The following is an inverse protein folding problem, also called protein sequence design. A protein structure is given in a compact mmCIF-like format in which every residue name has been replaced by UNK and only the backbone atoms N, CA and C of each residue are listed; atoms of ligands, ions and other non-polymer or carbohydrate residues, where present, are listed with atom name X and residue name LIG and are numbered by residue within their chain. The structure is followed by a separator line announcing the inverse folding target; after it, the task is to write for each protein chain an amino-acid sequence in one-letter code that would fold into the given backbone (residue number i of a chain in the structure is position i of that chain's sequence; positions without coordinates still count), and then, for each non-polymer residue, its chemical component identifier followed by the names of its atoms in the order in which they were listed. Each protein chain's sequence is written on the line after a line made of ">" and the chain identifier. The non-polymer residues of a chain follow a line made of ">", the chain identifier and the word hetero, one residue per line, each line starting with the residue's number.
data_IF_897649965695
#
_entry.id   IF_897649965695
#
_cell.length_a   1.000
_cell.length_b   1.000
_cell.length_c   1.000
_cell.angle_alpha   90.00
_cell.angle_beta   90.00
_cell.angle_gamma   90.00
#
_symmetry.space_group_name_H-M   'P 1'
#
loop_
_entity.id
_entity.type
_entity.pdbx_description
1 polymer ?
#
# COMPACT_ATOMS: atom_id res chain seq x y z
N UNK A 1 101.45 10.97 136.59
CA UNK A 1 100.65 9.94 136.74
C UNK A 1 101.15 10.11 138.80
N UNK A 2 102.60 10.27 139.42
CA UNK A 2 102.79 10.35 140.65
C UNK A 2 102.03 11.39 141.10
N UNK A 3 101.88 12.68 140.79
CA UNK A 3 101.24 13.98 141.51
C UNK A 3 100.02 14.59 141.38
N UNK A 4 99.32 13.42 140.45
CA UNK A 4 97.41 13.20 140.65
C UNK A 4 97.45 12.56 141.46
N UNK A 5 97.80 11.25 141.52
CA UNK A 5 97.79 10.13 143.22
C UNK A 5 98.03 10.89 144.45
N UNK A 6 98.52 12.07 144.39
CA UNK A 6 99.31 13.03 145.63
C UNK A 6 98.13 13.79 146.00
N UNK A 7 97.57 14.44 145.03
CA UNK A 7 96.64 15.50 145.06
C UNK A 7 94.97 14.90 145.18
N UNK A 8 94.78 13.48 145.20
CA UNK A 8 93.79 12.36 145.81
C UNK A 8 94.01 12.34 147.04
N UNK A 9 95.15 11.65 147.20
CA UNK A 9 95.13 11.29 148.43
C UNK A 9 95.48 12.55 149.73
N UNK A 10 95.76 14.06 149.13
CA UNK A 10 95.31 15.04 150.01
C UNK A 10 93.78 15.15 150.07
N UNK A 11 93.11 15.22 149.45
CA UNK A 11 91.87 15.54 149.27
C UNK A 11 91.21 14.20 149.98
N UNK A 12 91.78 13.08 149.63
CA UNK A 12 91.29 11.96 150.87
C UNK A 12 91.66 12.08 152.46
N UNK A 13 93.04 12.62 152.66
CA UNK A 13 93.28 12.88 153.93
C UNK A 13 92.39 14.25 154.81
N UNK A 14 91.94 14.81 153.63
CA UNK A 14 91.51 16.31 153.92
C UNK A 14 89.59 15.90 154.48
N UNK A 15 89.03 14.73 153.59
CA UNK A 15 88.05 14.36 153.37
C UNK A 15 87.73 13.46 154.85
N UNK A 16 88.85 12.63 155.56
CA UNK A 16 89.14 12.08 156.66
C UNK A 16 89.08 12.71 157.41
N UNK A 17 89.87 13.64 157.46
CA UNK A 17 89.72 14.47 158.85
C UNK A 17 88.65 15.11 158.84
N UNK A 18 87.92 16.06 157.37
CA UNK A 18 86.68 16.58 157.68
C UNK A 18 85.82 15.42 158.74
N UNK A 19 85.78 14.27 158.04
CA UNK A 19 84.87 13.03 158.58
C UNK A 19 84.93 12.44 160.46
N UNK A 20 86.53 13.40 160.63
CA UNK A 20 86.79 13.05 162.26
C UNK A 20 86.42 14.12 162.90
N UNK A 21 86.49 14.98 162.35
CA UNK A 21 85.62 16.24 163.21
C UNK A 21 84.30 16.16 162.86
N UNK A 22 83.61 15.79 162.37
CA UNK A 22 82.54 15.55 162.16
C UNK A 22 81.64 14.36 162.92
N UNK A 23 82.51 13.56 163.78
CA UNK A 23 82.32 12.65 164.32
C UNK A 23 82.67 12.48 165.83
N UNK A 24 83.77 13.65 165.80
CA UNK A 24 83.81 13.96 167.46
C UNK A 24 82.64 14.69 168.44
N UNK A 25 82.37 13.63 169.37
CA UNK A 25 80.98 13.80 170.14
C UNK A 25 80.63 14.77 170.14
N UNK A 26 80.45 15.93 170.15
CA UNK A 26 80.22 17.24 170.47
C UNK A 26 79.82 18.03 168.98
N UNK A 27 80.36 17.20 168.00
CA UNK A 27 79.61 17.91 166.39
C UNK A 27 78.24 17.12 165.65
N UNK A 28 77.76 16.14 166.43
CA UNK A 28 76.48 16.22 166.17
C UNK A 28 75.34 17.14 166.21
N UNK A 29 75.37 18.16 167.17
CA UNK A 29 74.72 19.00 167.60
C UNK A 29 74.95 20.12 166.93
N UNK A 30 76.09 20.59 166.72
CA UNK A 30 76.32 21.67 165.69
C UNK A 30 75.93 21.42 164.34
N UNK A 31 76.61 20.10 163.96
CA UNK A 31 75.24 20.09 162.51
C UNK A 31 74.12 19.77 162.18
N UNK A 32 72.94 19.37 163.42
CA UNK A 32 71.69 19.47 163.30
C UNK A 32 71.60 21.03 163.44
N UNK A 33 72.06 21.86 164.42
CA UNK A 33 72.35 23.43 164.57
C UNK A 33 72.83 24.03 163.45
N UNK A 34 73.23 23.57 162.59
CA UNK A 34 73.90 24.07 161.38
C UNK A 34 72.43 23.80 160.42
N UNK A 35 71.98 22.66 160.25
CA UNK A 35 70.87 21.78 159.07
C UNK A 35 69.66 23.07 159.82
N UNK A 36 69.22 22.81 161.18
CA UNK A 36 67.84 23.91 162.14
C UNK A 36 68.07 25.70 161.05
N UNK A 37 70.08 26.04 161.68
CA UNK A 37 70.13 27.33 160.72
C UNK A 37 70.02 27.60 159.46
N UNK A 38 69.91 26.40 158.48
CA UNK A 38 69.76 26.62 157.11
C UNK A 38 67.92 26.31 156.84
N UNK A 39 67.46 25.49 157.73
CA UNK A 39 66.26 25.69 157.67
C UNK A 39 65.52 26.72 158.18
N UNK A 40 66.15 27.28 159.22
CA UNK A 40 65.62 28.69 160.01
C UNK A 40 65.75 29.59 158.64
N UNK A 41 67.35 30.23 157.62
CA UNK A 41 67.52 30.98 156.97
C UNK A 41 66.59 31.31 156.07
N UNK A 42 65.96 32.84 156.37
CA UNK A 42 64.61 33.13 155.53
C UNK A 42 64.69 33.07 154.04
N UNK A 43 66.16 33.59 153.55
CA UNK A 43 65.98 33.43 152.25
C UNK A 43 65.69 32.05 151.21
N UNK A 44 66.39 30.99 152.10
CA UNK A 44 65.63 29.36 151.52
C UNK A 44 64.24 28.66 152.15
N UNK A 45 64.03 29.49 152.80
CA UNK A 45 62.27 29.39 152.78
C UNK A 45 61.65 30.30 152.02
N UNK A 46 62.05 31.46 151.93
CA UNK A 46 61.65 32.44 150.66
C UNK A 46 61.64 31.79 149.64
N UNK A 47 62.80 31.02 148.78
CA UNK A 47 62.86 30.51 147.79
C UNK A 47 61.67 29.44 147.49
N UNK A 48 61.94 28.57 148.62
CA UNK A 48 60.90 27.16 148.30
C UNK A 48 59.26 27.69 148.35
N UNK A 49 59.43 28.73 148.93
CA UNK A 49 57.50 29.29 149.00
C UNK A 49 57.27 29.97 147.76
N UNK A 50 58.49 30.60 146.70
CA UNK A 50 58.53 30.88 145.74
C UNK A 50 58.50 29.70 144.14
N UNK A 51 58.98 28.96 144.92
CA UNK A 51 58.69 27.18 143.84
C UNK A 51 57.68 26.64 143.99
N UNK A 52 57.23 26.68 145.51
CA UNK A 52 55.93 26.18 145.48
C UNK A 52 54.67 27.03 144.98
N UNK A 53 54.64 28.18 145.05
CA UNK A 53 53.98 29.51 144.14
C UNK A 53 54.07 29.25 142.58
N UNK A 54 55.44 28.87 141.68
CA UNK A 54 55.27 29.00 140.03
C UNK A 54 54.94 27.17 139.83
N UNK A 55 55.45 26.09 140.85
CA UNK A 55 54.80 25.22 140.53
C UNK A 55 53.10 24.67 140.72
N UNK A 56 52.68 25.81 141.81
CA UNK A 56 51.00 25.75 141.55
C UNK A 56 50.29 26.32 140.89
N UNK A 57 51.12 27.53 139.98
CA UNK A 57 50.75 28.18 138.86
C UNK A 57 50.68 27.68 137.60
N UNK A 58 51.65 26.55 137.32
CA UNK A 58 51.97 25.90 136.35
C UNK A 58 50.33 24.97 136.46
N UNK A 59 50.77 24.15 137.34
CA UNK A 59 49.67 23.05 137.48
C UNK A 59 48.47 23.51 137.16
N UNK A 60 48.17 24.78 137.82
CA UNK A 60 46.52 25.50 137.59
C UNK A 60 46.54 25.57 135.83
N UNK A 61 47.66 25.87 135.17
CA UNK A 61 47.56 26.41 133.50
C UNK A 61 47.59 24.93 132.83
N UNK A 62 48.24 24.17 133.30
CA UNK A 62 48.35 22.63 132.93
C UNK A 62 46.93 21.77 132.74
N UNK A 63 45.93 21.91 133.73
CA UNK A 63 44.67 21.84 134.24
C UNK A 63 43.78 22.41 133.25
N UNK A 64 43.99 23.97 133.14
CA UNK A 64 42.87 24.50 132.18
C UNK A 64 43.37 24.39 130.71
N UNK A 65 44.93 24.21 130.20
CA UNK A 65 44.99 23.70 128.69
C UNK A 65 44.79 22.01 128.41
N UNK A 66 44.38 21.42 129.74
CA UNK A 66 43.64 20.14 129.92
C UNK A 66 41.99 20.28 129.81
N UNK A 67 41.77 21.02 130.16
CA UNK A 67 40.78 21.26 129.82
C UNK A 67 39.92 21.73 128.60
N UNK A 68 41.25 22.97 128.17
CA UNK A 68 40.55 23.26 126.49
C UNK A 68 41.21 22.36 125.49
N UNK A 69 41.75 21.64 125.67
CA UNK A 69 42.08 20.58 124.55
C UNK A 69 40.80 19.32 124.48
N UNK A 70 40.25 18.93 125.87
CA UNK A 70 39.29 17.66 126.37
C UNK A 70 37.80 18.63 125.24
N UNK A 71 37.76 19.98 125.68
CA UNK A 71 36.65 20.63 124.90
C UNK A 71 36.59 20.73 123.47
N UNK A 72 38.32 21.15 122.91
CA UNK A 72 37.98 21.10 121.36
C UNK A 72 38.15 19.90 121.06
N UNK A 73 38.74 18.93 121.27
CA UNK A 73 38.14 17.24 121.02
C UNK A 73 36.76 17.02 120.63
N UNK A 74 35.89 17.50 121.49
CA UNK A 74 34.15 17.04 121.99
C UNK A 74 34.03 18.24 120.26
N UNK A 75 34.39 19.61 120.85
CA UNK A 75 33.92 20.14 119.51
C UNK A 75 34.29 19.77 117.75
N UNK A 76 35.24 19.10 117.87
CA UNK A 76 35.63 18.64 116.68
C UNK A 76 34.84 16.63 115.93
N UNK A 77 34.64 16.01 117.20
CA UNK A 77 34.22 14.99 116.94
C UNK A 77 32.46 15.03 117.13
N UNK A 78 31.92 16.18 117.29
CA UNK A 78 30.53 16.74 116.80
C UNK A 78 30.77 17.24 115.33
N UNK A 79 32.04 18.03 115.00
CA UNK A 79 32.04 18.60 113.60
C UNK A 79 32.44 17.43 112.61
N UNK A 80 32.66 16.59 113.17
CA UNK A 80 32.91 15.25 111.77
C UNK A 80 31.81 14.41 111.95
N UNK A 81 31.01 14.55 112.88
CA UNK A 81 29.40 13.81 112.75
C UNK A 81 28.94 14.58 111.89
N UNK A 82 28.72 15.72 112.27
CA UNK A 82 28.02 16.80 111.30
C UNK A 82 28.31 16.36 109.64
N UNK A 83 29.35 16.52 109.39
CA UNK A 83 29.87 16.58 108.30
C UNK A 83 29.44 14.70 107.61
N UNK A 84 30.02 13.83 108.35
CA UNK A 84 29.75 12.62 108.12
C UNK A 84 28.37 12.66 107.56
N UNK A 85 27.05 12.97 108.22
CA UNK A 85 25.56 13.32 108.01
C UNK A 85 25.41 14.10 107.00
N UNK A 86 26.18 15.01 106.53
CA UNK A 86 25.77 15.83 105.31
C UNK A 86 26.03 15.26 104.06
N UNK A 87 27.33 14.08 104.09
CA UNK A 87 28.05 13.25 102.96
C UNK A 87 26.60 12.63 102.31
N UNK A 88 26.07 11.80 103.52
CA UNK A 88 25.14 10.56 103.21
C UNK A 88 23.84 11.32 102.66
N UNK A 89 23.43 12.31 103.11
CA UNK A 89 22.20 13.09 102.41
C UNK A 89 22.53 13.00 101.16
N UNK A 90 23.63 14.29 100.82
CA UNK A 90 23.82 14.38 99.66
C UNK A 90 23.86 13.36 98.46
N UNK A 91 24.33 12.13 99.02
CA UNK A 91 24.91 10.92 97.99
C UNK A 91 23.04 10.18 97.61
N UNK A 92 22.22 10.41 98.54
CA UNK A 92 20.53 10.01 98.57
C UNK A 92 20.30 11.10 97.78
N UNK A 93 20.63 11.57 97.94
CA UNK A 93 19.41 12.88 96.94
C UNK A 93 19.91 13.00 95.55
N UNK A 94 21.48 12.70 95.04
CA UNK A 94 21.44 12.11 93.91
C UNK A 94 20.98 11.07 93.20
N UNK A 95 21.16 10.05 94.07
CA UNK A 95 20.52 8.86 93.49
C UNK A 95 19.47 9.17 93.22
N UNK A 96 18.45 9.57 94.06
CA UNK A 96 16.52 9.94 93.81
C UNK A 96 16.67 10.84 92.98
N UNK A 97 17.39 11.57 92.37
CA UNK A 97 17.09 12.68 91.47
C UNK A 97 17.75 11.74 89.91
N UNK A 98 18.67 10.95 89.79
CA UNK A 98 19.02 9.97 88.84
C UNK A 98 17.64 8.99 88.64
N UNK A 99 17.16 8.89 89.82
CA UNK A 99 16.30 7.58 90.08
C UNK A 99 15.14 8.37 89.02
N UNK A 100 14.33 9.53 89.15
CA UNK A 100 13.71 10.96 88.95
C UNK A 100 13.68 10.72 87.41
N UNK A 101 14.48 11.23 87.08
CA UNK A 101 15.31 10.80 85.58
C UNK A 101 15.05 9.53 84.88
N UNK A 102 15.10 8.88 85.39
CA UNK A 102 15.34 7.13 84.87
C UNK A 102 13.92 7.16 84.52
N UNK A 103 13.01 7.50 85.51
CA UNK A 103 11.48 6.92 85.43
C UNK A 103 11.09 8.08 84.55
N UNK A 104 11.40 9.16 84.59
CA UNK A 104 10.79 10.42 83.30
C UNK A 104 11.08 10.15 82.11
N UNK A 105 12.28 9.39 81.13
CA UNK A 105 12.94 9.06 80.55
C UNK A 105 12.07 7.62 79.54
N UNK A 106 11.68 7.16 81.18
CA UNK A 106 10.87 5.73 81.21
C UNK A 106 9.85 5.94 80.29
N UNK A 107 9.02 7.02 81.11
CA UNK A 107 7.59 7.52 81.29
C UNK A 107 7.31 7.96 79.66
N UNK A 108 8.39 8.83 79.20
CA UNK A 108 8.89 8.99 77.86
C UNK A 108 8.41 8.05 76.44
N UNK A 109 9.85 7.31 76.38
CA UNK A 109 9.67 5.98 75.73
C UNK A 109 8.32 5.33 75.59
N UNK A 110 8.14 4.88 77.28
CA UNK A 110 6.27 4.27 76.87
C UNK A 110 5.25 4.88 75.86
N UNK A 111 5.20 6.30 76.22
CA UNK A 111 4.42 7.04 75.34
C UNK A 111 4.84 7.08 73.79
N UNK A 112 6.20 7.13 73.46
CA UNK A 112 6.31 7.19 72.38
C UNK A 112 6.36 5.68 71.53
N UNK A 113 6.63 4.84 72.15
CA UNK A 113 6.08 3.12 71.72
C UNK A 113 4.60 3.42 71.69
N UNK A 114 3.78 3.88 72.61
CA UNK A 114 2.09 3.51 71.85
C UNK A 114 2.15 4.58 70.69
N UNK A 115 2.87 5.48 70.58
CA UNK A 115 2.19 6.43 70.15
C UNK A 115 2.19 5.70 68.78
N UNK A 116 3.99 5.36 68.33
CA UNK A 116 4.39 4.47 67.40
C UNK A 116 3.33 3.54 67.02
N UNK A 117 2.77 2.51 67.70
CA UNK A 117 2.38 1.74 67.41
C UNK A 117 0.48 2.00 66.73
N UNK A 118 0.23 3.23 67.64
CA UNK A 118 -1.13 4.16 67.27
C UNK A 118 -0.79 4.06 65.43
N UNK A 119 0.23 4.66 65.37
CA UNK A 119 0.70 5.02 63.66
C UNK A 119 0.29 3.93 62.95
N UNK A 120 1.19 2.55 63.21
CA UNK A 120 1.42 1.26 62.73
C UNK A 120 0.19 1.02 62.17
N UNK A 121 -0.67 0.86 63.34
CA UNK A 121 -2.26 0.73 62.98
C UNK A 121 -2.59 1.29 62.04
N UNK A 122 -2.62 2.28 62.35
CA UNK A 122 -3.58 3.25 61.51
C UNK A 122 -3.04 2.99 60.35
N UNK A 123 -1.27 3.01 59.80
CA UNK A 123 -1.10 3.46 58.78
C UNK A 123 -1.22 1.73 57.92
N UNK A 124 -1.23 0.67 58.93
CA UNK A 124 -2.31 -0.91 58.53
C UNK A 124 -3.04 -0.63 57.96
N UNK A 125 -4.34 -0.21 58.70
CA UNK A 125 -5.80 0.17 58.25
C UNK A 125 -5.76 0.33 56.83
N UNK A 126 -4.85 1.99 56.34
CA UNK A 126 -4.97 2.93 55.74
C UNK A 126 -4.73 1.77 54.35
N UNK A 127 -3.57 1.04 54.40
CA UNK A 127 -2.95 0.14 53.53
C UNK A 127 -4.09 -0.86 53.12
N UNK A 128 -4.66 -1.67 53.96
CA UNK A 128 -6.04 -2.49 53.81
C UNK A 128 -7.21 -1.94 53.20
N UNK A 129 -7.08 -0.76 53.63
CA UNK A 129 -8.20 0.25 52.59
C UNK A 129 -8.00 0.46 51.46
N UNK A 130 -6.93 0.94 51.07
CA UNK A 130 -6.15 1.19 49.65
C UNK A 130 -6.32 -0.08 49.00
N UNK A 131 -5.53 -1.17 49.46
CA UNK A 131 -5.72 -2.26 48.67
C UNK A 131 -7.35 -2.54 48.34
N UNK A 132 -8.21 -2.38 49.04
CA UNK A 132 -9.74 -2.70 48.56
C UNK A 132 -10.36 -1.87 47.37
N UNK A 133 -10.01 -0.54 47.70
CA UNK A 133 -10.41 0.45 46.76
C UNK A 133 -9.51 0.13 45.70
N UNK A 134 -8.19 -0.32 45.20
CA UNK A 134 -7.48 -0.83 44.23
C UNK A 134 -8.37 -1.88 43.62
N UNK A 135 -8.52 -3.07 44.06
CA UNK A 135 -9.12 -4.25 43.83
C UNK A 135 -10.80 -3.82 43.29
N UNK A 136 -11.49 -2.62 43.89
CA UNK A 136 -12.60 -2.15 43.23
C UNK A 136 -12.44 -1.60 42.54
N UNK A 137 -11.65 -0.52 42.06
CA UNK A 137 -11.72 -0.53 40.40
C UNK A 137 -11.21 -0.87 39.97
N UNK A 138 -10.25 -2.18 39.71
CA UNK A 138 -9.72 -2.62 38.88
C UNK A 138 -11.21 -3.48 38.27
N UNK A 139 -12.03 -4.33 39.38
CA UNK A 139 -13.34 -4.58 38.86
C UNK A 139 -14.05 -4.07 38.18
N UNK A 140 -14.17 -2.92 38.38
CA UNK A 140 -14.78 -2.02 37.75
C UNK A 140 -14.05 -1.79 36.06
N UNK A 141 -12.72 -0.92 36.34
CA UNK A 141 -12.37 -1.31 34.69
C UNK A 141 -12.20 -2.60 34.03
N UNK A 142 -12.12 -3.44 34.37
CA UNK A 142 -12.66 -4.74 33.66
C UNK A 142 -14.29 -4.70 33.54
N UNK A 143 -15.16 -4.85 34.09
CA UNK A 143 -16.33 -4.44 33.85
C UNK A 143 -16.31 -3.60 32.66
N UNK A 144 -16.49 -2.52 32.50
CA UNK A 144 -15.86 -1.62 31.52
C UNK A 144 -15.39 -1.81 30.14
N UNK A 145 -14.31 -2.71 30.47
CA UNK A 145 -13.88 -3.16 29.28
C UNK A 145 -14.38 -4.29 28.72
N UNK A 146 -15.18 -5.14 29.31
CA UNK A 146 -15.86 -6.29 28.97
C UNK A 146 -17.30 -5.81 28.45
N UNK A 147 -18.38 -4.83 28.66
CA UNK A 147 -18.87 -3.93 28.43
C UNK A 147 -18.64 -3.09 26.81
N UNK A 148 -17.50 -2.45 26.86
CA UNK A 148 -16.52 -1.92 25.21
C UNK A 148 -16.40 -3.07 24.63
N UNK A 149 -15.66 -4.32 24.89
CA UNK A 149 -15.70 -5.03 24.01
C UNK A 149 -17.10 -5.83 23.00
N UNK A 150 -18.07 -5.79 24.04
CA UNK A 150 -19.47 -6.30 23.55
C UNK A 150 -19.79 -5.82 22.55
N UNK A 151 -20.11 -4.03 22.68
CA UNK A 151 -20.72 -2.90 22.39
C UNK A 151 -19.95 -2.57 21.01
N UNK A 152 -18.37 -3.42 20.94
CA UNK A 152 -17.82 -2.77 19.92
C UNK A 152 -18.35 -4.23 18.63
N UNK A 153 -18.03 -5.28 19.45
CA UNK A 153 -18.44 -6.69 18.14
C UNK A 153 -19.69 -6.46 17.99
N UNK A 154 -20.95 -6.02 18.62
CA UNK A 154 -22.15 -5.88 18.27
C UNK A 154 -21.83 -4.90 17.40
N UNK A 155 -21.31 -3.56 17.37
CA UNK A 155 -21.39 -2.68 16.18
C UNK A 155 -20.81 -3.26 15.01
N UNK A 156 -20.03 -4.10 15.24
CA UNK A 156 -19.28 -4.60 13.86
C UNK A 156 -20.02 -5.54 13.26
N UNK A 157 -20.54 -6.33 14.28
CA UNK A 157 -21.11 -7.45 13.65
C UNK A 157 -22.97 -6.88 12.82
N UNK A 158 -23.23 -5.97 13.36
CA UNK A 158 -24.59 -4.95 12.98
C UNK A 158 -23.71 -4.29 11.55
N UNK A 159 -22.94 -3.88 11.70
CA UNK A 159 -22.06 -3.42 10.30
C UNK A 159 -22.24 -4.37 8.96
N UNK A 160 -21.88 -5.73 9.74
CA UNK A 160 -21.29 -6.89 8.29
C UNK A 160 -22.63 -7.35 8.02
N UNK A 161 -23.33 -7.22 8.54
CA UNK A 161 -24.94 -7.54 8.51
C UNK A 161 -25.53 -6.61 7.49
N UNK A 162 -26.05 -5.02 7.47
CA UNK A 162 -25.97 -4.16 6.86
C UNK A 162 -24.88 -4.43 5.37
N UNK A 163 -24.07 -4.34 5.47
CA UNK A 163 -23.34 -5.33 4.10
C UNK A 163 -23.76 -6.28 3.40
N UNK A 164 -23.74 -7.41 3.80
CA UNK A 164 -24.97 -8.37 3.19
C UNK A 164 -25.73 -8.22 2.83
N UNK A 165 -26.37 -7.17 3.57
CA UNK A 165 -28.05 -6.88 3.24
C UNK A 165 -27.82 -6.42 1.90
N UNK A 166 -26.99 -5.24 1.73
CA UNK A 166 -27.20 -4.51 0.58
C UNK A 166 -26.15 -5.34 -0.68
N UNK A 167 -25.35 -5.47 -0.56
CA UNK A 167 -24.79 -6.91 -1.22
C UNK A 167 -25.74 -7.98 -1.85
N UNK A 168 -26.55 -8.32 -1.04
CA UNK A 168 -28.13 -8.97 -1.25
C UNK A 168 -28.59 -8.65 -2.66
N UNK A 169 -28.83 -7.16 -2.34
CA UNK A 169 -30.19 -6.37 -3.20
C UNK A 169 -29.28 -6.35 -4.20
N UNK A 170 -28.17 -5.53 -4.60
CA UNK A 170 -27.23 -5.31 -5.57
C UNK A 170 -27.10 -7.02 -6.30
N UNK A 171 -27.16 -7.86 -5.93
CA UNK A 171 -26.79 -9.40 -6.27
C UNK A 171 -28.75 -9.48 -7.51
N UNK A 172 -29.36 -9.20 -6.41
CA UNK A 172 -31.32 -9.14 -6.80
C UNK A 172 -31.01 -7.98 -7.98
N UNK A 173 -30.48 -7.08 -7.98
CA UNK A 173 -30.82 -5.84 -8.97
C UNK A 173 -30.10 -6.54 -9.98
N UNK A 174 -28.29 -7.18 -10.19
CA UNK A 174 -28.13 -7.70 -11.20
C UNK A 174 -28.34 -8.48 -11.98
N UNK A 175 -28.93 -9.18 -10.96
CA UNK A 175 -29.36 -10.73 -11.59
C UNK A 175 -30.77 -10.54 -12.56
N UNK A 176 -31.16 -9.19 -11.96
CA UNK A 176 -32.53 -8.82 -13.17
C UNK A 176 -32.34 -7.82 -14.04
N UNK A 177 -31.21 -7.34 -14.20
CA UNK A 177 -30.50 -6.80 -15.32
C UNK A 177 -30.03 -7.75 -16.32
N UNK A 178 -29.71 -9.30 -16.03
CA UNK A 178 -29.14 -10.25 -16.83
C UNK A 178 -30.05 -10.70 -17.72
N UNK A 179 -31.59 -10.80 -16.77
CA UNK A 179 -32.16 -11.75 -17.21
C UNK A 179 -33.40 -10.41 -18.61
N UNK A 180 -33.30 -9.73 -18.10
CA UNK A 180 -33.96 -8.72 -18.73
C UNK A 180 -33.03 -8.20 -20.34
N UNK A 181 -31.25 -8.53 -20.07
CA UNK A 181 -30.42 -8.38 -21.25
C UNK A 181 -31.03 -9.82 -22.20
N UNK A 182 -30.95 -11.03 -21.29
CA UNK A 182 -31.58 -12.34 -22.03
C UNK A 182 -32.85 -12.21 -22.92
N UNK A 183 -33.74 -12.09 -22.07
CA UNK A 183 -34.87 -11.42 -22.91
C UNK A 183 -35.14 -10.54 -24.32
N UNK A 184 -34.19 -9.64 -24.24
CA UNK A 184 -33.94 -8.63 -24.89
C UNK A 184 -33.50 -9.61 -26.09
N UNK A 185 -32.28 -10.31 -26.16
CA UNK A 185 -31.34 -11.25 -27.09
C UNK A 185 -32.27 -11.89 -27.37
N UNK A 186 -32.97 -13.03 -26.53
CA UNK A 186 -34.03 -13.44 -27.23
C UNK A 186 -34.93 -12.72 -28.45
N UNK A 187 -35.61 -12.12 -27.88
CA UNK A 187 -36.25 -11.27 -29.03
C UNK A 187 -35.62 -10.67 -30.56
N UNK A 188 -34.62 -10.16 -30.75
CA UNK A 188 -33.42 -10.25 -31.37
C UNK A 188 -32.58 -11.18 -31.96
N UNK A 189 -33.11 -12.27 -31.35
CA UNK A 189 -32.84 -13.75 -32.32
C UNK A 189 -34.04 -13.91 -33.32
N UNK A 190 -35.15 -13.79 -32.48
CA UNK A 190 -36.35 -14.26 -33.19
C UNK A 190 -37.00 -13.07 -34.27
N UNK A 191 -36.57 -11.62 -34.21
CA UNK A 191 -36.59 -10.69 -35.66
C UNK A 191 -35.40 -11.31 -36.59
N UNK A 192 -34.31 -11.39 -35.77
CA UNK A 192 -32.95 -12.01 -37.08
C UNK A 192 -34.20 -13.18 -37.97
N UNK A 193 -34.49 -14.36 -37.29
CA UNK A 193 -34.91 -15.37 -38.10
C UNK A 193 -35.94 -15.20 -38.72
N UNK A 194 -36.57 -14.47 -38.53
CA UNK A 194 -37.84 -13.54 -39.39
C UNK A 194 -37.24 -13.14 -40.35
N UNK A 195 -35.97 -12.01 -40.44
CA UNK A 195 -35.91 -11.59 -41.55
C UNK A 195 -34.77 -11.97 -42.58
N UNK A 196 -33.97 -13.18 -42.05
CA UNK A 196 -33.88 -14.61 -42.54
C UNK A 196 -34.45 -15.30 -43.66
N UNK A 197 -35.41 -15.32 -43.06
CA UNK A 197 -36.79 -15.94 -43.55
C UNK A 197 -37.66 -15.03 -44.76
N UNK A 198 -37.55 -14.07 -44.48
CA UNK A 198 -38.11 -12.82 -45.84
C UNK A 198 -37.05 -12.35 -46.34
N UNK A 199 -35.83 -12.22 -46.49
CA UNK A 199 -34.68 -12.08 -47.38
C UNK A 199 -34.43 -13.47 -47.97
N UNK A 200 -34.72 -14.88 -47.34
CA UNK A 200 -34.62 -15.95 -48.31
C UNK A 200 -36.19 -16.22 -49.19
N UNK A 201 -37.07 -15.69 -49.04
CA UNK A 201 -38.30 -16.09 -49.85
C UNK A 201 -38.32 -14.61 -51.25
N UNK A 202 -37.45 -13.44 -50.48
CA UNK A 202 -37.02 -12.38 -51.83
C UNK A 202 -36.19 -12.88 -52.66
N UNK A 203 -35.13 -13.55 -52.10
CA UNK A 203 -33.82 -14.50 -52.92
C UNK A 203 -34.65 -15.19 -54.17
N UNK A 204 -35.55 -15.98 -53.70
CA UNK A 204 -36.22 -17.31 -53.98
C UNK A 204 -36.96 -16.56 -55.55
N UNK A 205 -37.84 -15.23 -55.16
CA UNK A 205 -38.57 -14.43 -56.05
C UNK A 205 -37.90 -13.95 -57.24
N UNK A 206 -36.79 -13.03 -56.70
CA UNK A 206 -35.77 -12.76 -57.60
C UNK A 206 -35.46 -13.35 -58.64
N UNK A 207 -34.53 -14.83 -58.11
CA UNK A 207 -34.12 -15.71 -58.93
C UNK A 207 -34.82 -16.31 -60.18
N UNK A 208 -36.21 -16.03 -59.74
CA UNK A 208 -37.26 -16.76 -60.42
C UNK A 208 -37.50 -15.64 -61.79
N UNK A 209 -37.55 -14.44 -61.54
CA UNK A 209 -37.88 -13.19 -62.40
C UNK A 209 -36.22 -12.90 -62.65
N UNK A 210 -34.85 -13.28 -62.66
CA UNK A 210 -34.16 -13.30 -63.64
C UNK A 210 -33.84 -14.16 -64.92
N UNK A 211 -34.73 -15.74 -64.56
CA UNK A 211 -34.85 -16.66 -65.40
C UNK A 211 -35.75 -16.58 -66.54
N UNK A 212 -36.85 -15.34 -66.41
CA UNK A 212 -37.91 -15.28 -67.10
C UNK A 212 -37.05 -14.01 -68.08
N UNK A 213 -36.44 -13.15 -67.39
CA UNK A 213 -35.68 -12.10 -68.02
C UNK A 213 -34.59 -13.09 -69.14
N UNK A 214 -33.88 -13.64 -68.72
CA UNK A 214 -32.91 -14.46 -69.52
C UNK A 214 -33.44 -15.00 -70.64
N UNK A 215 -34.34 -15.42 -70.39
CA UNK A 215 -35.22 -16.43 -71.64
C UNK A 215 -35.85 -15.32 -72.68
N UNK A 216 -36.86 -14.17 -72.42
CA UNK A 216 -36.68 -13.09 -73.13
C UNK A 216 -35.78 -12.54 -73.92
N UNK A 217 -34.44 -11.86 -73.50
CA UNK A 217 -33.27 -12.09 -74.11
C UNK A 217 -33.19 -12.80 -74.86
N UNK A 218 -32.88 -14.08 -75.03
CA UNK A 218 -32.55 -15.01 -75.84
C UNK A 218 -32.97 -15.15 -77.00
N UNK A 219 -34.33 -14.60 -76.81
CA UNK A 219 -35.54 -14.87 -77.87
C UNK A 219 -35.70 -13.04 -78.78
N UNK A 220 -35.24 -12.21 -78.17
CA UNK A 220 -34.78 -10.83 -78.83
C UNK A 220 -33.59 -11.01 -79.62
N UNK A 221 -32.73 -11.81 -78.99
CA UNK A 221 -31.53 -11.55 -79.57
C UNK A 221 -31.61 -12.83 -81.15
N UNK A 222 -32.16 -13.92 -81.08
CA UNK A 222 -32.63 -14.75 -82.20
C UNK A 222 -33.49 -14.22 -83.01
N UNK A 223 -34.53 -13.22 -83.00
CA UNK A 223 -35.53 -12.49 -83.98
C UNK A 223 -34.58 -11.01 -84.35
N UNK A 224 -34.08 -10.64 -83.35
CA UNK A 224 -32.86 -9.72 -84.03
C UNK A 224 -31.80 -10.31 -85.43
N UNK A 225 -31.77 -11.76 -85.43
CA UNK A 225 -30.47 -12.04 -86.01
C UNK A 225 -31.71 -12.56 -87.51
N UNK A 226 -32.98 -13.15 -86.93
CA UNK A 226 -33.23 -12.60 -88.98
C UNK A 226 -34.27 -11.74 -89.02
N UNK A 227 -33.89 -10.69 -89.01
CA UNK A 227 -34.27 -9.38 -89.00
C UNK A 227 -33.10 -9.24 -90.02
N UNK A 228 -32.12 -9.11 -89.37
CA UNK A 228 -30.47 -8.92 -90.24
C UNK A 228 -30.37 -9.68 -91.69
N UNK A 229 -30.68 -10.98 -91.09
CA UNK A 229 -31.07 -12.02 -92.83
C UNK A 229 -31.60 -11.34 -93.66
N UNK A 230 -33.24 -11.28 -92.82
CA UNK A 230 -34.04 -10.68 -93.90
C UNK A 230 -33.49 -9.72 -94.74
N UNK A 231 -32.94 -8.76 -93.81
CA UNK A 231 -32.32 -7.25 -94.70
C UNK A 231 -31.33 -7.02 -95.34
N UNK A 232 -30.15 -8.58 -94.91
CA UNK A 232 -29.11 -8.32 -96.02
C UNK A 232 -29.88 -9.32 -97.38
N UNK A 233 -31.17 -10.28 -97.25
CA UNK A 233 -31.74 -10.99 -98.54
C UNK A 233 -32.35 -9.75 -99.34
N UNK A 234 -32.67 -8.64 -98.87
CA UNK A 234 -33.82 -7.62 -99.36
C UNK A 234 -32.54 -6.54 -100.17
N UNK A 235 -31.27 -6.29 -99.57
CA UNK A 235 -30.31 -5.86 -100.23
C UNK A 235 -29.51 -7.06 -101.48
N UNK A 236 -29.47 -7.71 -101.60
CA UNK A 236 -29.44 -8.46 -102.44
C UNK A 236 -29.98 -8.66 -103.51
N UNK A 237 -31.46 -8.71 -103.57
CA UNK A 237 -32.48 -8.57 -104.19
C UNK A 237 -32.49 -7.36 -104.93
N UNK A 238 -32.42 -6.11 -104.09
CA UNK A 238 -32.25 -4.86 -104.61
C UNK A 238 -31.12 -4.77 -105.72
N UNK A 239 -29.89 -5.46 -105.29
CA UNK A 239 -28.88 -5.19 -106.49
C UNK A 239 -29.10 -5.88 -107.58
N UNK A 240 -29.79 -7.11 -107.27
CA UNK A 240 -30.09 -7.68 -109.02
C UNK A 240 -31.24 -7.16 -109.49
N UNK A 241 -32.15 -6.09 -109.19
CA UNK A 241 -33.07 -5.38 -110.00
C UNK A 241 -32.37 -4.07 -110.78
N UNK A 242 -31.60 -3.67 -109.97
CA UNK A 242 -30.61 -2.99 -110.84
C UNK A 242 -29.76 -3.37 -111.69
N UNK A 243 -29.05 -4.54 -111.73
CA UNK A 243 -28.76 -5.42 -112.97
C UNK A 243 -29.62 -5.62 -113.99
N UNK A 244 -30.90 -6.25 -113.68
CA UNK A 244 -31.71 -6.40 -114.57
C UNK A 244 -32.33 -4.44 -115.39
N UNK A 245 -31.96 -3.76 -114.59
CA UNK A 245 -32.38 -2.25 -114.83
C UNK A 245 -31.36 -2.24 -115.87
N UNK A 246 -29.75 -2.32 -115.68
CA UNK A 246 -28.80 -1.92 -116.64
C UNK A 246 -28.76 -2.71 -117.80
N UNK A 247 -28.79 -4.06 -117.58
CA UNK A 247 -29.38 -4.77 -118.99
C UNK A 247 -30.35 -4.52 -119.61
N UNK A 248 -31.73 -4.38 -119.10
CA UNK A 248 -32.64 -3.84 -119.92
C UNK A 248 -32.60 -2.48 -120.86
N UNK A 249 -31.86 -1.48 -119.76
CA UNK A 249 -31.32 -0.24 -120.61
C UNK A 249 -30.65 -0.78 -121.94
N UNK A 250 -29.40 -1.51 -121.54
CA UNK A 250 -28.91 -2.18 -123.15
C UNK A 250 -29.45 -2.80 -124.39
N UNK A 251 -30.97 -3.36 -123.90
CA UNK A 251 -31.51 -4.19 -124.73
C UNK A 251 -32.34 -2.63 -125.23
N UNK A 252 -32.97 -2.16 -124.70
CA UNK A 252 -33.79 -1.09 -125.32
C UNK A 252 -32.75 -0.21 -126.34
N UNK A 253 -31.60 0.13 -126.26
CA UNK A 253 -30.88 1.06 -126.74
C UNK A 253 -30.27 0.34 -127.77
N UNK A 254 -30.41 -1.12 -127.80
CA UNK A 254 -30.01 -1.82 -129.64
C UNK A 254 -30.85 -2.14 -130.02
N UNK A 255 -32.38 -2.19 -129.40
CA UNK A 255 -33.57 -2.20 -130.14
C UNK A 255 -33.66 -0.76 -130.84
N UNK A 256 -33.33 -0.21 -130.82
CA UNK A 256 -33.56 1.32 -131.51
C UNK A 256 -32.71 1.47 -132.60
N UNK A 257 -33.32 2.30 -133.68
CA UNK A 257 -33.26 2.32 -135.34
C UNK A 257 -32.25 3.34 -135.42
N UNK A 258 -30.54 3.08 -136.13
CA UNK A 258 -29.30 3.22 -136.15
C UNK A 258 -29.50 4.97 -136.10
N UNK A 259 -30.80 5.62 -136.77
CA UNK A 259 -30.57 7.43 -136.52
C UNK A 259 -31.39 7.77 -135.37
N UNK A 260 -32.25 7.32 -134.04
CA UNK A 260 -32.26 7.45 -132.94
C UNK A 260 -31.63 7.17 -131.57
N UNK A 261 -30.83 6.25 -131.82
CA UNK A 261 -29.90 6.04 -130.72
C UNK A 261 -29.09 7.35 -129.95
N UNK A 262 -30.47 7.16 -128.61
CA UNK A 262 -30.41 8.06 -127.79
C UNK A 262 -29.14 7.79 -126.17
N UNK A 263 -28.03 8.14 -126.06
CA UNK A 263 -27.44 7.43 -125.27
C UNK A 263 -27.32 7.30 -123.63
N UNK A 264 -28.56 7.87 -123.59
CA UNK A 264 -28.90 8.17 -122.33
C UNK A 264 -30.26 7.27 -121.63
N UNK A 265 -30.29 6.12 -122.41
CA UNK A 265 -31.38 5.84 -122.32
C UNK A 265 -31.39 4.76 -120.89
N UNK A 266 -31.94 5.19 -119.54
CA UNK A 266 -31.95 4.52 -118.50
C UNK A 266 -33.15 4.09 -118.14
N UNK A 267 -33.18 2.74 -117.62
CA UNK A 267 -34.92 2.08 -117.15
C UNK A 267 -34.51 2.00 -115.49
N UNK A 268 -35.70 2.68 -115.05
CA UNK A 268 -35.63 3.21 -113.31
C UNK A 268 -36.55 1.75 -113.41
N UNK A 269 -36.31 1.32 -111.88
CA UNK A 269 -36.70 0.32 -111.60
C UNK A 269 -38.27 0.04 -111.60
N UNK A 270 -38.87 1.30 -111.07
CA UNK A 270 -40.80 1.56 -111.24
C UNK A 270 -40.79 1.31 -112.86
N UNK A 271 -40.35 1.64 -114.01
CA UNK A 271 -40.56 1.44 -114.83
C UNK A 271 -39.93 -0.13 -115.71
N UNK A 272 -39.50 -0.84 -114.70
CA UNK A 272 -38.71 -2.03 -115.55
C UNK A 272 -39.63 -3.19 -116.09
N UNK A 273 -40.72 -3.55 -115.32
CA UNK A 273 -41.33 -4.65 -115.79
C UNK A 273 -42.06 -3.61 -117.54
N UNK A 274 -42.75 -2.61 -117.69
CA UNK A 274 -43.24 -2.71 -118.91
C UNK A 274 -42.20 -2.12 -119.46
N UNK A 275 -40.73 -1.59 -119.31
CA UNK A 275 -39.78 -1.36 -120.29
C UNK A 275 -39.35 -3.44 -120.77
N UNK A 276 -39.50 -4.11 -119.77
CA UNK A 276 -39.35 -5.68 -120.62
C UNK A 276 -39.87 -5.82 -121.24
N UNK A 277 -41.45 -5.58 -121.00
CA UNK A 277 -42.74 -5.94 -121.77
C UNK A 277 -42.42 -5.49 -122.77
N UNK A 278 -42.15 -4.03 -123.01
CA UNK A 278 -42.02 -3.49 -124.41
C UNK A 278 -40.71 -4.08 -125.17
N UNK A 279 -40.10 -4.36 -125.23
CA UNK A 279 -38.72 -4.82 -125.60
C UNK A 279 -39.25 -6.25 -125.93
N UNK A 280 -39.97 -7.02 -125.19
CA UNK A 280 -40.25 -8.23 -125.46
C UNK A 280 -41.24 -8.36 -127.14
N UNK A 281 -42.60 -7.53 -126.62
CA UNK A 281 -42.85 -7.12 -127.75
C UNK A 281 -42.39 -7.24 -129.26
N UNK A 282 -41.06 -5.70 -128.87
CA UNK A 282 -40.32 -5.47 -130.35
C UNK A 282 -38.98 -6.22 -130.77
N UNK A 283 -39.14 -7.46 -129.99
CA UNK A 283 -38.27 -8.70 -130.27
C UNK A 283 -39.12 -9.78 -131.01
N UNK A 284 -40.69 -9.66 -130.81
CA UNK A 284 -41.96 -11.01 -131.09
C UNK A 284 -41.41 -9.92 -132.06
N UNK A 285 -41.98 -8.67 -132.98
CA UNK A 285 -42.42 -8.07 -133.99
C UNK A 285 -41.00 -8.79 -135.18
N UNK A 286 -39.85 -8.31 -134.46
CA UNK A 286 -38.45 -8.78 -135.12
C UNK A 286 -38.63 -10.39 -135.60
N UNK A 287 -38.95 -11.21 -135.00
CA UNK A 287 -38.49 -12.78 -134.76
C UNK A 287 -39.69 -12.86 -136.00
N UNK A 288 -41.07 -12.66 -135.81
CA UNK A 288 -42.46 -12.53 -136.86
C UNK A 288 -41.98 -12.15 -137.84
N UNK A 289 -41.25 -10.62 -138.35
CA UNK A 289 -40.56 -10.46 -139.53
C UNK A 289 -39.59 -11.04 -140.13
N UNK A 290 -38.54 -11.45 -139.18
CA UNK A 290 -37.57 -12.47 -139.99
C UNK A 290 -38.08 -14.03 -140.44
N UNK A 291 -39.23 -14.47 -139.20
CA UNK A 291 -40.15 -15.62 -140.04
C UNK A 291 -40.94 -15.57 -141.37
N UNK A 292 -41.57 -14.43 -141.53
CA UNK A 292 -42.35 -14.04 -142.19
C UNK A 292 -41.16 -14.26 -144.00
N UNK A 293 -40.25 -13.37 -143.40
CA UNK A 293 -38.84 -13.53 -144.85
C UNK A 293 -38.36 -15.21 -145.14
N UNK A 294 -39.31 -16.18 -145.06
CA UNK A 294 -39.29 -17.24 -145.40
C UNK A 294 -38.36 -17.44 -147.19
N UNK A 295 -37.50 -16.94 -147.52
CA UNK A 295 -36.51 -17.07 -148.31
C UNK A 295 -35.24 -17.56 -147.76
N UNK A 296 -34.74 -18.52 -148.29
CA UNK A 296 -33.52 -19.44 -148.10
C UNK A 296 -32.83 -18.26 -147.83
N UNK A 297 -32.24 -17.89 -146.61
CA UNK A 297 -30.96 -17.22 -146.26
C UNK A 297 -29.84 -18.34 -146.58
N UNK A 298 -29.38 -18.39 -147.62
CA UNK A 298 -28.03 -18.93 -148.35
C UNK A 298 -27.09 -19.47 -146.66
N UNK A 299 -27.38 -20.05 -146.17
CA UNK A 299 -26.28 -20.65 -145.49
C UNK A 299 -24.86 -20.41 -146.52
N UNK A 300 -24.27 -19.57 -146.23
CA UNK A 300 -22.63 -19.30 -146.49
C UNK A 300 -22.70 -20.38 -145.83
N UNK A 301 -21.94 -21.81 -146.18
CA UNK A 301 -21.36 -22.78 -146.11
C UNK A 301 -20.03 -21.91 -145.31
N UNK A 302 -19.88 -21.81 -143.97
CA UNK A 302 -18.77 -21.87 -143.20
C UNK A 302 -18.17 -23.27 -143.61
N UNK A 303 -17.37 -23.79 -144.15
CA UNK A 303 -16.73 -24.65 -144.47
C UNK A 303 -16.69 -25.45 -143.33
N UNK A 304 -17.66 -26.82 -143.56
CA UNK A 304 -17.29 -28.29 -143.30
C UNK A 304 -16.77 -29.03 -144.36
N UNK A 305 -15.37 -28.44 -144.20
CA UNK A 305 -14.50 -29.44 -144.53
C UNK A 305 -14.41 -30.69 -143.69
N UNK A 306 -14.66 -31.80 -143.84
CA UNK A 306 -14.44 -32.27 -142.46
C UNK A 306 -13.39 -32.71 -141.88
N UNK A 307 -12.14 -32.36 -142.23
CA UNK A 307 -10.84 -32.53 -141.73
C UNK A 307 -10.11 -31.56 -141.04
N UNK A 308 -11.08 -30.64 -140.24
CA UNK A 308 -10.05 -29.88 -139.85
C UNK A 308 -11.07 -28.80 -138.41
N UNK A 309 -11.06 -29.46 -137.50
CA UNK A 309 -11.49 -28.42 -136.36
C UNK A 309 -11.22 -28.99 -134.76
N UNK A 310 -9.45 -28.67 -134.38
CA UNK A 310 -8.80 -28.31 -133.53
C UNK A 310 -10.05 -27.01 -133.54
N UNK A 311 -10.77 -26.99 -132.05
CA UNK A 311 -11.29 -25.49 -131.84
C UNK A 311 -10.36 -24.20 -131.43
N UNK A 312 -10.15 -22.77 -132.34
CA UNK A 312 -9.59 -21.98 -131.92
C UNK A 312 -9.60 -21.58 -130.55
N UNK A 313 -8.09 -21.54 -130.41
CA UNK A 313 -7.34 -21.34 -128.85
C UNK A 313 -7.68 -20.07 -127.95
N UNK A 314 -8.79 -19.27 -128.38
CA UNK A 314 -9.24 -18.17 -127.83
C UNK A 314 -10.42 -17.72 -127.44
N UNK A 315 -11.27 -18.46 -127.07
CA UNK A 315 -12.37 -19.17 -126.38
C UNK A 315 -11.67 -18.85 -124.78
N UNK A 316 -11.04 -17.64 -124.29
CA UNK A 316 -10.44 -17.34 -122.98
C UNK A 316 -11.69 -17.71 -121.47
N UNK A 317 -12.50 -18.83 -121.26
CA UNK A 317 -13.13 -18.64 -120.82
C UNK A 317 -11.95 -20.06 -119.60
N UNK A 318 -10.84 -19.80 -118.73
CA UNK A 318 -10.49 -20.27 -117.98
C UNK A 318 -11.37 -20.86 -116.62
N UNK A 319 -11.40 -22.23 -116.72
CA UNK A 319 -12.48 -22.95 -115.68
C UNK A 319 -11.76 -22.70 -113.89
N UNK A 320 -10.52 -22.14 -114.09
CA UNK A 320 -9.90 -21.64 -112.82
C UNK A 320 -9.73 -20.52 -112.42
N UNK A 321 -11.16 -20.48 -111.15
CA UNK A 321 -11.20 -19.43 -109.92
C UNK A 321 -12.07 -19.00 -109.46
N UNK A 322 -13.62 -19.87 -109.55
CA UNK A 322 -14.33 -19.50 -108.55
C UNK A 322 -14.28 -20.40 -107.20
N UNK A 323 -12.99 -20.74 -107.01
CA UNK A 323 -13.32 -21.83 -105.44
C UNK A 323 -12.48 -20.88 -104.42
N UNK A 324 -11.43 -20.11 -104.82
CA UNK A 324 -10.66 -19.33 -103.88
C UNK A 324 -11.11 -18.46 -102.94
N UNK A 325 -12.46 -17.77 -103.33
CA UNK A 325 -12.74 -16.51 -102.45
C UNK A 325 -13.60 -17.03 -100.94
N UNK A 326 -13.75 -18.25 -100.99
CA UNK A 326 -14.30 -19.10 -99.52
C UNK A 326 -13.97 -19.56 -98.69
N UNK A 327 -12.07 -19.49 -98.67
CA UNK A 327 -11.03 -20.11 -97.37
C UNK A 327 -10.46 -19.25 -97.17
N UNK A 328 -10.72 -17.95 -97.14
CA UNK A 328 -10.03 -17.21 -96.47
C UNK A 328 -10.49 -15.93 -95.52
N UNK A 329 -11.52 -16.33 -94.84
CA UNK A 329 -12.07 -15.39 -94.08
C UNK A 329 -12.06 -16.68 -92.46
N UNK A 330 -11.62 -16.90 -92.03
CA UNK A 330 -10.93 -18.33 -90.79
C UNK A 330 -9.74 -17.98 -90.36
N UNK A 331 -9.02 -17.19 -90.27
CA UNK A 331 -7.81 -16.59 -89.85
C UNK A 331 -8.00 -15.10 -89.55
N UNK A 332 -8.35 -14.85 -88.25
CA UNK A 332 -7.89 -14.17 -87.37
C UNK A 332 -8.92 -13.38 -86.46
N UNK A 333 -9.00 -14.19 -85.31
CA UNK A 333 -9.30 -13.61 -84.12
C UNK A 333 -9.14 -14.93 -82.56
N UNK A 334 -7.82 -15.24 -82.27
CA UNK A 334 -7.24 -16.20 -81.28
C UNK A 334 -5.92 -15.03 -81.11
N UNK A 335 -5.96 -14.18 -79.94
CA UNK A 335 -5.19 -13.94 -79.23
C UNK A 335 -6.23 -12.36 -78.69
N UNK A 336 -6.11 -12.06 -77.15
CA UNK A 336 -6.20 -12.26 -76.06
C UNK A 336 -6.68 -12.52 -75.31
N UNK A 337 -7.03 -13.34 -73.97
CA UNK A 337 -6.53 -12.57 -72.74
C UNK A 337 -6.42 -13.96 -71.72
N UNK A 338 -5.68 -13.71 -71.55
CA UNK A 338 -4.77 -15.08 -70.50
C UNK A 338 -5.00 -14.59 -69.08
N UNK A 339 -6.05 -14.73 -68.62
CA UNK A 339 -6.62 -14.60 -66.99
C UNK A 339 -5.46 -15.02 -66.04
N UNK A 340 -4.94 -14.45 -65.58
CA UNK A 340 -3.97 -15.42 -64.33
C UNK A 340 -4.41 -15.18 -63.44
N UNK A 341 -5.40 -16.60 -63.10
CA UNK A 341 -5.28 -16.40 -61.46
C UNK A 341 -4.02 -15.96 -60.37
N UNK A 342 -4.37 -14.69 -60.06
CA UNK A 342 -3.40 -14.60 -58.75
C UNK A 342 -4.59 -14.60 -57.60
N UNK A 343 -4.11 -15.98 -56.80
CA UNK A 343 -4.56 -16.45 -55.64
C UNK A 343 -3.86 -15.24 -54.54
N UNK A 344 -4.97 -14.18 -54.36
CA UNK A 344 -3.94 -13.74 -53.03
C UNK A 344 -4.82 -13.87 -51.69
N UNK A 345 -4.85 -15.13 -51.30
CA UNK A 345 -4.98 -15.83 -50.06
C UNK A 345 -4.20 -14.50 -49.15
N UNK A 346 -4.55 -13.64 -48.52
CA UNK A 346 -3.47 -12.65 -47.56
C UNK A 346 -4.47 -11.66 -46.96
N UNK A 347 -5.62 -11.25 -47.62
CA UNK A 347 -6.31 -10.12 -46.65
C UNK A 347 -7.16 -9.82 -45.83
N UNK A 348 -7.59 -11.24 -45.42
CA UNK A 348 -8.71 -11.55 -44.50
C UNK A 348 -7.59 -11.78 -42.96
N UNK A 349 -6.50 -11.88 -43.09
CA UNK A 349 -5.73 -12.05 -41.37
C UNK A 349 -4.51 -10.59 -40.56
N UNK A 350 -4.75 -9.85 -41.79
CA UNK A 350 -4.66 -8.48 -41.66
C UNK A 350 -5.46 -7.72 -41.02
N UNK A 351 -6.75 -7.61 -41.24
CA UNK A 351 -7.74 -7.27 -40.43
C UNK A 351 -8.53 -7.38 -39.32
N UNK A 352 -8.35 -8.71 -39.20
CA UNK A 352 -8.31 -9.36 -38.28
C UNK A 352 -7.46 -9.15 -36.69
N UNK A 353 -6.40 -9.25 -37.45
CA UNK A 353 -5.32 -8.71 -36.11
C UNK A 353 -5.31 -7.15 -36.12
N UNK A 354 -5.82 -6.44 -36.91
CA UNK A 354 -5.47 -4.62 -36.70
C UNK A 354 -6.96 -5.02 -35.24
N UNK A 355 -8.48 -5.84 -35.55
CA UNK A 355 -9.22 -5.09 -34.50
C UNK A 355 -8.72 -6.05 -33.38
N UNK A 356 -8.05 -7.05 -33.34
CA UNK A 356 -7.48 -7.43 -32.32
C UNK A 356 -6.81 -6.66 -31.30
N UNK A 357 -5.52 -5.77 -31.97
CA UNK A 357 -4.38 -5.04 -31.29
C UNK A 357 -5.35 -3.86 -30.99
N UNK A 358 -6.22 -3.53 -31.67
CA UNK A 358 -6.70 -2.28 -30.79
C UNK A 358 -7.97 -2.25 -29.70
N UNK A 359 -7.93 -3.75 -29.63
CA UNK A 359 -9.43 -3.90 -28.52
C UNK A 359 -8.12 -4.48 -27.02
N UNK A 360 -7.06 -4.62 -27.25
CA UNK A 360 -6.00 -5.05 -26.58
C UNK A 360 -5.79 -3.35 -26.15
N UNK A 361 -5.72 -2.43 -27.28
CA UNK A 361 -5.13 -1.29 -26.10
C UNK A 361 -6.27 -0.30 -25.51
N UNK A 362 -7.54 -0.39 -25.82
CA UNK A 362 -8.45 -0.24 -25.20
C UNK A 362 -9.26 -0.75 -23.57
N UNK A 363 -8.68 -1.76 -23.76
CA UNK A 363 -8.67 -3.00 -22.25
C UNK A 363 -7.54 -2.21 -21.76
N UNK A 364 -6.63 -2.18 -21.79
CA UNK A 364 -5.37 -1.28 -20.81
C UNK A 364 -5.85 0.10 -20.29
N UNK A 365 -6.67 0.76 -20.88
CA UNK A 365 -7.40 2.53 -20.20
C UNK A 365 -8.39 2.27 -19.31
N UNK A 366 -9.29 1.11 -18.89
CA UNK A 366 -9.77 1.11 -17.53
C UNK A 366 -9.17 0.42 -16.37
N UNK A 367 -8.33 0.96 -15.57
CA UNK A 367 -7.55 0.82 -14.79
C UNK A 367 -9.19 0.54 -13.77
N UNK A 368 -9.17 -0.67 -13.49
CA UNK A 368 -9.85 -0.66 -12.18
C UNK A 368 -9.32 -0.73 -10.53
N UNK A 369 -9.70 0.81 -10.57
CA UNK A 369 -9.05 1.06 -9.14
C UNK A 369 -9.51 0.40 -7.95
N UNK A 370 -9.47 -0.64 -7.67
CA UNK A 370 -9.77 -1.04 -6.10
C UNK A 370 -9.05 -0.72 -4.94
N UNK A 371 -10.39 0.28 -4.87
CA UNK A 371 -9.97 1.16 -3.16
C UNK A 371 -10.06 0.38 -2.75
N UNK A 372 -8.76 -0.36 -2.12
CA UNK A 372 -7.82 -1.04 -0.59
C UNK A 372 -8.72 0.25 0.42
N UNK A 373 -10.00 -0.14 1.38
CA UNK A 373 -9.80 0.10 2.12
C UNK A 373 -8.84 0.77 3.18
N UNK A 374 -7.52 2.17 2.78
CA UNK A 374 -6.64 2.13 4.04
C UNK A 374 -7.44 2.19 5.35
N UNK A 375 -7.20 1.61 6.45
CA UNK A 375 -7.69 1.69 7.67
C UNK A 375 -6.35 2.61 8.06
N UNK A 376 -6.88 3.49 8.78
CA UNK A 376 -5.69 4.75 9.66
C UNK A 376 -5.81 3.68 10.91
N UNK A 377 -4.26 3.39 11.21
CA UNK A 377 -3.66 2.84 12.49
C UNK A 377 -3.32 4.31 13.05
N UNK A 378 -4.64 4.53 13.99
CA UNK A 378 -4.55 5.63 14.63
C UNK A 378 -3.40 5.08 15.55
N UNK A 379 -2.33 5.33 15.88
CA UNK A 379 -0.84 5.13 17.30
C UNK A 379 -1.67 6.51 18.12
N UNK A 380 -2.12 6.10 19.69
CA UNK A 380 -2.67 7.14 20.28
C UNK A 380 -0.69 7.68 20.72
N UNK A 381 -0.13 8.80 20.15
CA UNK A 381 0.99 9.13 20.57
C UNK A 381 0.34 10.35 22.00
N UNK A 382 0.41 9.69 23.27
CA UNK A 382 -0.08 10.58 23.92
C UNK A 382 1.18 11.58 24.42
N UNK A 383 0.82 12.57 24.18
CA UNK A 383 1.13 14.10 24.20
C UNK A 383 0.63 14.10 25.82
N UNK A 384 1.62 14.05 26.69
CA UNK A 384 1.77 14.23 28.33
C UNK A 384 2.14 15.39 28.21
N UNK A 385 0.86 16.30 28.67
CA UNK A 385 0.60 17.86 28.78
C UNK A 385 0.86 17.48 30.37
N UNK A 386 2.45 18.43 30.75
CA UNK A 386 2.39 18.41 31.83
C UNK A 386 1.87 19.92 32.35
N UNK A 387 0.61 20.05 33.24
CA UNK A 387 0.08 20.60 33.91
C UNK A 387 1.04 21.06 35.02
N UNK A 388 1.71 22.02 34.92
CA UNK A 388 2.62 23.03 36.08
C UNK A 388 1.68 22.90 37.26
N UNK A 389 1.45 22.45 38.07
CA UNK A 389 0.88 22.62 39.58
C UNK A 389 0.91 23.74 40.18
N UNK A 390 0.87 25.14 40.49
CA UNK A 390 1.11 26.62 41.26
C UNK A 390 0.73 25.81 42.59
N UNK A 391 1.91 25.65 43.54
CA UNK A 391 1.80 25.87 44.93
C UNK A 391 0.92 26.96 45.61
N UNK A 392 0.60 26.87 46.01
CA UNK A 392 -0.04 27.95 47.62
C UNK A 392 0.18 27.70 49.04
#
# INVERSE_FOLDING_TARGET
>A
MKEKRKVLDIYKQQIVQDFDTLYEKDTEKKIITKLQNLEKKQKLQQELKRNESILSNELKSYNTIKYEIKKKKQEYDNLLNQLNNCDFVFTQEKDRNELEKLKQTQEDLVQKLNDSQNIQMSLKHMSDTRKKLILFEKKQVEQLYEEYQKQSLEAHKNFMEQTIQELKEFQVYFQSQIDNQKQQNQQKKSLLENLKFVQNQRRASISIQEKDVEKSEKILIQENSKLQEAQQKVRRLEKIIDQICLVQSRINYQLQPKNLKNKNAEVKREELIDQITLSGLKLEKIVAFLAKKKDPQRVESINTDADYHKPPEYIGINPLNYTKYWENQNINNLNEDKFMFQQNENDEDQYQNTIRKQILVNNNNKGFQLMTPIFPLASPASSIETKQFAYS
#
